data_IF_492955016137
#
_entry.id   IF_492955016137
#
_cell.length_a   1.000
_cell.length_b   1.000
_cell.length_c   1.000
_cell.angle_alpha   90.00
_cell.angle_beta   90.00
_cell.angle_gamma   90.00
#
_symmetry.space_group_name_H-M   'P 1'
#
loop_
_entity.id
_entity.type
_entity.pdbx_description
1 polymer ?
#
# COMPACT_ATOMS: atom_id res chain seq x y z
N UNK A 1 -8.11 20.61 -17.12
CA UNK A 1 -8.60 19.95 -18.20
C UNK A 1 -9.97 19.61 -17.78
N UNK A 2 -11.01 19.66 -18.53
CA UNK A 2 -12.29 19.31 -18.32
C UNK A 2 -12.90 18.07 -18.04
N UNK A 3 -12.93 17.91 -17.16
CA UNK A 3 -13.38 16.46 -16.51
C UNK A 3 -14.06 15.59 -17.77
N UNK A 4 -14.96 16.10 -18.44
CA UNK A 4 -16.63 16.07 -19.33
C UNK A 4 -15.45 15.30 -20.62
N UNK A 5 -14.47 15.75 -20.76
CA UNK A 5 -13.54 15.49 -21.86
C UNK A 5 -12.88 13.98 -21.34
N UNK A 6 -12.79 13.37 -20.59
CA UNK A 6 -12.10 12.29 -20.37
C UNK A 6 -12.32 10.86 -20.84
N UNK A 7 -11.74 9.95 -20.96
CA UNK A 7 -12.39 9.00 -21.12
C UNK A 7 -12.81 7.96 -20.27
N UNK A 8 -14.44 7.15 -20.67
CA UNK A 8 -14.96 6.02 -19.53
C UNK A 8 -13.90 4.70 -19.27
N UNK A 9 -14.05 5.01 -17.77
CA UNK A 9 -12.80 3.89 -17.51
C UNK A 9 -13.16 2.84 -16.51
N UNK A 10 -13.11 1.28 -16.84
CA UNK A 10 -13.60 0.71 -16.50
C UNK A 10 -12.88 0.06 -15.04
N UNK A 11 -12.65 -0.60 -14.18
CA UNK A 11 -11.54 -0.40 -13.50
C UNK A 11 -11.69 -2.05 -12.36
N UNK A 12 -10.86 -2.77 -12.55
CA UNK A 12 -11.17 -4.32 -11.89
C UNK A 12 -9.73 -4.38 -10.58
N UNK A 13 -11.21 -3.93 -9.66
CA UNK A 13 -10.23 -4.23 -8.31
C UNK A 13 -10.79 -5.42 -7.25
N UNK A 14 -10.14 -5.46 -6.03
CA UNK A 14 -10.22 -6.46 -5.19
C UNK A 14 -11.36 -5.98 -4.80
N UNK A 15 -11.19 -4.45 -3.69
CA UNK A 15 -11.88 -3.56 -2.91
C UNK A 15 -12.85 -3.11 -3.76
N UNK A 16 -13.89 -3.18 -2.79
CA UNK A 16 -15.34 -2.01 -2.78
C UNK A 16 -14.03 -0.12 -2.83
N UNK A 17 -14.58 0.54 -3.42
CA UNK A 17 -14.19 2.42 -2.74
C UNK A 17 -15.03 2.42 -1.65
N UNK A 18 -14.32 2.76 -0.86
CA UNK A 18 -14.49 3.66 0.71
C UNK A 18 -14.03 4.52 1.04
N UNK A 19 -14.08 5.76 1.07
CA UNK A 19 -13.83 6.90 2.19
C UNK A 19 -13.24 6.50 3.49
N UNK A 20 -14.03 5.54 3.96
CA UNK A 20 -13.72 5.35 5.55
C UNK A 20 -12.92 4.16 5.72
N UNK A 21 -12.51 3.51 4.76
CA UNK A 21 -11.43 2.44 4.73
C UNK A 21 -10.40 2.99 5.26
N UNK A 22 -9.05 2.30 5.74
CA UNK A 22 -7.85 2.86 6.06
C UNK A 22 -6.56 2.88 4.66
N UNK A 23 -6.81 2.88 3.69
CA UNK A 23 -6.03 2.57 2.68
C UNK A 23 -7.02 2.86 1.38
N UNK A 24 -7.05 3.77 0.79
CA UNK A 24 -7.77 3.96 -0.75
C UNK A 24 -7.41 4.34 -1.79
N UNK A 25 -6.05 4.17 -1.83
CA UNK A 25 -5.22 5.06 -3.20
C UNK A 25 -5.66 5.09 -4.14
N UNK A 26 -6.27 4.32 -4.50
CA UNK A 26 -6.67 4.29 -5.97
C UNK A 26 -7.95 4.94 -6.01
N UNK A 27 -8.53 5.15 -4.73
CA UNK A 27 -9.98 5.94 -5.03
C UNK A 27 -9.79 7.48 -4.68
N UNK A 28 -8.28 7.89 -4.07
CA UNK A 28 -7.63 9.00 -4.44
C UNK A 28 -7.39 9.39 -5.79
N UNK A 29 -6.70 8.51 -6.35
CA UNK A 29 -5.86 8.68 -7.87
C UNK A 29 -7.14 9.04 -8.78
N UNK A 30 -8.42 8.34 -8.32
CA UNK A 30 -9.34 8.88 -9.54
C UNK A 30 -10.50 9.83 -9.22
N UNK A 31 -10.06 10.40 -7.87
CA UNK A 31 -10.70 11.77 -7.38
C UNK A 31 -10.45 13.21 -8.58
N UNK A 32 -9.52 13.23 -9.57
CA UNK A 32 -9.67 13.99 -10.54
C UNK A 32 -10.60 13.35 -11.63
N UNK A 33 -11.03 12.41 -11.41
CA UNK A 33 -12.09 11.87 -12.82
C UNK A 33 -13.26 12.20 -12.66
N UNK A 34 -13.94 12.14 -13.38
CA UNK A 34 -15.37 12.85 -14.10
C UNK A 34 -16.19 11.01 -13.13
N UNK A 35 -17.43 11.32 -11.84
CA UNK A 35 -17.34 9.88 -11.28
C UNK A 35 -18.53 9.45 -12.52
N UNK A 36 -18.97 9.38 -13.41
CA UNK A 36 -19.93 8.98 -14.08
C UNK A 36 -19.26 8.49 -15.52
N UNK A 37 -18.07 8.92 -15.25
CA UNK A 37 -17.12 7.96 -16.67
C UNK A 37 -16.83 7.14 -15.72
N UNK A 38 -16.72 6.39 -14.61
CA UNK A 38 -16.01 5.41 -13.57
C UNK A 38 -17.21 4.32 -13.43
N UNK A 39 -16.51 3.51 -13.99
CA UNK A 39 -17.20 1.90 -13.22
C UNK A 39 -16.24 0.79 -12.95
N UNK A 40 -16.86 0.33 -11.78
CA UNK A 40 -16.06 -0.72 -10.79
C UNK A 40 -16.57 -2.10 -10.96
N UNK A 41 -16.04 -2.99 -11.17
CA UNK A 41 -15.97 -4.68 -10.93
C UNK A 41 -15.05 -5.28 -9.79
N UNK A 42 -15.51 -5.22 -8.44
CA UNK A 42 -14.76 -5.94 -7.49
C UNK A 42 -15.09 -7.31 -6.98
N UNK A 43 -14.62 -8.08 -5.58
CA UNK A 43 -14.66 -8.81 -5.21
C UNK A 43 -14.66 -9.14 -4.00
N UNK A 44 -14.27 -8.26 -3.03
CA UNK A 44 -14.98 -7.67 -1.80
C UNK A 44 -16.52 -7.76 -1.34
N UNK A 45 -16.43 -8.12 -0.28
CA UNK A 45 -18.17 -8.50 0.26
C UNK A 45 -18.55 -6.98 0.62
N UNK A 46 -17.43 -6.27 0.82
CA UNK A 46 -17.79 -4.96 1.32
C UNK A 46 -18.71 -3.89 0.28
N UNK A 47 -19.83 -2.90 0.74
CA UNK A 47 -19.92 -2.11 -0.26
C UNK A 47 -19.59 -0.64 -0.41
N UNK A 48 -19.73 -0.51 -1.80
CA UNK A 48 -19.12 1.16 -2.10
C UNK A 48 -19.58 2.28 -0.92
N UNK A 49 -18.62 3.15 -0.79
CA UNK A 49 -18.85 3.96 0.06
C UNK A 49 -18.28 5.71 -0.51
N UNK A 50 -18.14 6.10 -1.42
CA UNK A 50 -18.09 7.27 -1.78
C UNK A 50 -18.66 7.68 -2.83
N UNK A 51 -18.39 9.34 -3.45
CA UNK A 51 -19.02 10.15 -4.30
C UNK A 51 -17.77 9.92 -5.53
N UNK A 52 -17.28 9.49 -6.03
CA UNK A 52 -16.75 9.33 -7.27
C UNK A 52 -16.37 8.11 -8.04
N UNK A 53 -17.68 7.37 -7.58
CA UNK A 53 -17.87 6.39 -8.74
C UNK A 53 -19.66 5.84 -8.12
N UNK A 54 -20.19 5.93 -9.82
CA UNK A 54 -20.99 5.18 -9.20
C UNK A 54 -22.03 4.30 -9.59
N UNK A 55 -21.25 3.24 -10.32
CA UNK A 55 -21.32 2.07 -11.30
C UNK A 55 -20.71 1.26 -10.90
N UNK A 56 -21.16 0.08 -9.46
CA UNK A 56 -20.33 -0.95 -9.67
C UNK A 56 -21.07 -2.45 -9.97
N UNK A 57 -20.38 -3.36 -9.96
CA UNK A 57 -20.35 -4.83 -10.38
C UNK A 57 -19.83 -5.56 -9.36
N UNK A 58 -20.71 -6.27 -8.40
CA UNK A 58 -20.10 -7.22 -6.92
C UNK A 58 -19.71 -8.64 -7.51
N UNK A 59 -18.33 -8.85 -7.56
CA UNK A 59 -18.46 -10.70 -7.16
C UNK A 59 -18.43 -11.45 -5.93
N UNK A 60 -19.31 -11.61 -5.11
CA UNK A 60 -19.08 -11.62 -4.03
C UNK A 60 -18.07 -13.26 -3.61
N UNK A 61 -17.58 -13.37 -3.02
CA UNK A 61 -16.62 -14.58 -2.35
C UNK A 61 -17.44 -15.69 -1.77
N UNK A 62 -18.53 -15.04 -1.06
CA UNK A 62 -19.46 -16.52 -0.63
C UNK A 62 -20.74 -16.62 -1.47
N UNK A 63 -20.81 -15.75 -2.78
CA UNK A 63 -21.56 -16.44 -3.79
C UNK A 63 -20.52 -17.67 -4.19
N UNK A 64 -19.49 -17.28 -4.90
CA UNK A 64 -18.51 -17.88 -5.08
C UNK A 64 -18.50 -19.48 -4.80
N UNK A 65 -18.34 -19.66 -3.99
CA UNK A 65 -18.19 -20.82 -2.90
C UNK A 65 -19.65 -21.51 -2.53
N UNK A 66 -21.13 -21.03 -3.03
CA UNK A 66 -21.92 -21.44 -2.95
C UNK A 66 -22.03 -22.14 -4.54
N UNK A 67 -22.06 -21.17 -5.22
CA UNK A 67 -21.61 -22.09 -6.78
C UNK A 67 -21.11 -22.82 -7.43
N UNK A 68 -20.07 -23.32 -6.83
CA UNK A 68 -18.99 -24.59 -6.46
C UNK A 68 -20.41 -25.83 -6.19
N UNK A 69 -21.11 -25.31 -5.51
CA UNK A 69 -21.78 -26.37 -4.90
C UNK A 69 -23.35 -26.66 -5.73
N UNK A 70 -23.13 -25.45 -6.44
CA UNK A 70 -24.93 -25.22 -6.62
C UNK A 70 -24.49 -24.13 -8.36
N UNK A 71 -23.90 -25.31 -9.48
CA UNK A 71 -23.67 -24.80 -10.30
C UNK A 71 -24.72 -23.78 -10.83
N UNK A 72 -25.88 -23.65 -10.79
CA UNK A 72 -26.97 -23.13 -11.62
C UNK A 72 -27.11 -21.61 -10.65
N UNK A 73 -26.63 -21.76 -9.30
CA UNK A 73 -27.09 -20.00 -8.48
C UNK A 73 -26.29 -18.86 -9.37
N UNK A 74 -26.92 -17.90 -9.55
CA UNK A 74 -26.63 -16.18 -9.99
C UNK A 74 -25.63 -16.14 -9.20
N UNK A 75 -24.26 -15.53 -9.90
CA UNK A 75 -22.92 -15.22 -8.97
C UNK A 75 -22.75 -13.56 -9.76
N UNK A 76 -22.72 -12.82 -8.76
CA UNK A 76 -22.48 -11.24 -9.77
C UNK A 76 -23.61 -10.57 -9.19
N UNK A 77 -23.89 -9.53 -8.81
CA UNK A 77 -24.76 -8.14 -8.91
C UNK A 77 -24.68 -6.83 -9.06
N UNK A 78 -24.80 -6.15 -9.88
CA UNK A 78 -25.09 -4.54 -9.60
C UNK A 78 -25.18 -4.18 -8.49
N UNK A 79 -24.38 -2.97 -7.88
CA UNK A 79 -24.52 -2.83 -6.20
C UNK A 79 -24.93 -0.92 -6.41
N UNK A 80 -25.55 -0.43 -5.66
CA UNK A 80 -25.48 0.48 -5.74
C UNK A 80 -24.58 1.83 -4.67
N UNK A 81 -24.01 2.39 -4.62
CA UNK A 81 -22.99 3.18 -3.98
C UNK A 81 -23.93 3.56 -2.45
N UNK A 82 -23.55 2.94 -1.19
CA UNK A 82 -24.63 3.73 -0.68
C UNK A 82 -23.82 4.43 0.64
N UNK A 83 -23.95 5.58 0.45
CA UNK A 83 -23.58 6.71 1.17
C UNK A 83 -23.99 6.74 2.55
N UNK A 84 -24.75 5.95 3.09
CA UNK A 84 -25.44 5.78 4.67
C UNK A 84 -26.34 4.49 4.63
N UNK A 85 -25.95 3.63 4.11
CA UNK A 85 -27.12 2.23 4.90
C UNK A 85 -26.47 1.56 5.79
N UNK A 86 -27.18 1.77 6.88
CA UNK A 86 -27.15 1.10 7.87
C UNK A 86 -27.85 -0.79 7.48
N UNK A 87 -27.18 -1.36 6.57
CA UNK A 87 -27.50 -2.43 6.00
C UNK A 87 -26.86 -3.50 6.80
N UNK A 88 -27.70 -4.29 7.92
CA UNK A 88 -27.33 -4.91 9.18
C UNK A 88 -27.10 -6.44 8.07
N UNK A 89 -27.15 -6.89 7.06
CA UNK A 89 -26.64 -7.78 6.71
C UNK A 89 -24.93 -7.58 6.21
N UNK A 90 -24.73 -6.34 5.20
CA UNK A 90 -23.79 -6.23 5.20
C UNK A 90 -22.56 -5.94 6.45
N UNK A 91 -23.21 -5.42 7.14
CA UNK A 91 -22.59 -5.68 8.45
C UNK A 91 -22.17 -6.81 9.46
N UNK A 92 -23.42 -7.46 9.05
CA UNK A 92 -23.00 -9.12 9.69
C UNK A 92 -21.78 -9.70 8.51
N UNK A 93 -21.95 -9.63 7.15
CA UNK A 93 -21.33 -10.32 6.37
C UNK A 93 -19.42 -9.77 7.24
N UNK A 94 -19.42 -8.20 7.31
CA UNK A 94 -18.24 -7.76 7.78
C UNK A 94 -17.73 -8.05 9.08
N UNK A 95 -18.63 -8.53 9.55
CA UNK A 95 -18.01 -9.42 11.03
C UNK A 95 -17.33 -10.63 11.06
N UNK A 96 -18.07 -11.23 10.15
CA UNK A 96 -17.62 -12.80 9.48
C UNK A 96 -16.66 -12.86 9.01
N UNK A 97 -16.31 -11.65 8.05
CA UNK A 97 -15.10 -12.02 6.83
C UNK A 97 -13.76 -11.05 7.88
N UNK A 98 -14.15 -10.16 8.96
CA UNK A 98 -12.90 -9.70 9.62
C UNK A 98 -12.15 -10.92 10.59
N UNK A 99 -13.51 -11.87 10.78
CA UNK A 99 -12.52 -12.87 11.48
C UNK A 99 -11.64 -13.78 11.04
N UNK A 100 -12.40 -14.03 9.76
CA UNK A 100 -11.39 -15.39 9.19
C UNK A 100 -10.70 -14.15 8.62
N UNK A 101 -9.65 -13.07 8.09
CA UNK A 101 -8.67 -12.73 7.78
C UNK A 101 -7.20 -12.64 8.86
N UNK A 102 -8.10 -12.94 9.84
CA UNK A 102 -6.58 -12.92 10.90
C UNK A 102 -6.37 -14.51 11.35
N UNK A 103 -4.92 -14.77 10.65
CA UNK A 103 -3.94 -15.55 9.99
C UNK A 103 -4.15 -16.58 9.94
N UNK A 104 -5.05 -16.80 8.33
CA UNK A 104 -5.28 -18.17 7.84
C UNK A 104 -4.15 -18.74 7.50
N UNK A 105 -4.16 -19.60 7.62
CA UNK A 105 -3.14 -21.36 7.22
C UNK A 105 -2.75 -20.60 5.83
N UNK A 106 -1.46 -20.97 5.34
CA UNK A 106 -1.18 -20.52 3.47
C UNK A 106 -2.09 -21.28 2.48
N UNK A 107 -2.15 -22.94 3.15
CA UNK A 107 -3.03 -23.71 2.48
C UNK A 107 -4.69 -23.25 1.75
N UNK A 108 -4.88 -22.56 3.11
CA UNK A 108 -6.38 -21.70 2.85
C UNK A 108 -6.47 -21.05 1.50
N UNK A 109 -5.02 -19.87 1.35
CA UNK A 109 -5.17 -19.20 0.20
C UNK A 109 -5.04 -19.87 -1.38
N UNK A 110 -4.50 -21.45 -0.99
CA UNK A 110 -4.78 -21.92 -2.73
C UNK A 110 -5.83 -22.74 -2.82
N UNK A 111 -6.58 -23.10 -1.92
CA UNK A 111 -8.12 -23.61 -1.63
C UNK A 111 -8.81 -22.42 -1.90
N UNK A 112 -8.45 -21.36 -1.91
CA UNK A 112 -9.54 -20.32 -2.54
C UNK A 112 -9.03 -19.99 -3.64
N UNK A 113 -8.07 -19.77 -4.15
CA UNK A 113 -7.51 -20.07 -5.65
C UNK A 113 -8.47 -20.87 -6.40
N UNK A 114 -8.63 -22.34 -6.35
CA UNK A 114 -9.36 -23.60 -6.73
C UNK A 114 -11.06 -22.81 -6.09
N UNK A 115 -11.04 -22.79 -5.72
CA UNK A 115 -12.58 -22.13 -5.26
C UNK A 115 -13.03 -21.24 -6.85
N UNK A 116 -12.48 -20.07 -6.62
CA UNK A 116 -12.31 -19.25 -7.83
C UNK A 116 -11.88 -19.95 -9.15
N UNK A 117 -11.44 -20.43 -9.22
CA UNK A 117 -11.14 -21.53 -10.54
C UNK A 117 -12.52 -22.12 -11.02
N UNK A 118 -13.14 -22.55 -10.05
CA UNK A 118 -14.32 -23.77 -10.09
C UNK A 118 -15.70 -22.87 -10.04
N UNK A 119 -15.46 -21.59 -9.48
CA UNK A 119 -16.58 -20.96 -9.27
C UNK A 119 -17.34 -20.19 -10.46
N UNK A 120 -18.37 -20.27 -10.56
CA UNK A 120 -19.65 -19.57 -11.87
C UNK A 120 -19.40 -18.43 -12.27
N UNK A 121 -18.22 -17.58 -11.47
CA UNK A 121 -18.88 -16.04 -12.48
C UNK A 121 -18.65 -15.37 -13.50
N UNK A 122 -18.01 -16.34 -14.25
CA UNK A 122 -18.52 -16.05 -15.81
C UNK A 122 -19.94 -15.87 -16.42
N UNK A 123 -20.42 -14.61 -15.92
CA UNK A 123 -22.23 -14.89 -15.90
C UNK A 123 -23.03 -13.58 -17.00
N UNK A 124 -23.60 -13.83 -17.57
CA UNK A 124 -24.58 -13.22 -18.61
C UNK A 124 -24.35 -11.49 -18.01
N UNK A 125 -25.14 -11.36 -16.80
CA UNK A 125 -25.06 -10.32 -15.74
C UNK A 125 -23.48 -9.66 -16.07
N UNK A 126 -22.63 -10.25 -15.97
CA UNK A 126 -20.94 -9.39 -15.74
C UNK A 126 -20.65 -9.01 -17.18
N UNK A 127 -21.05 -9.75 -18.27
CA UNK A 127 -21.07 -9.36 -19.73
C UNK A 127 -21.42 -8.13 -19.84
N UNK A 128 -22.88 -7.97 -19.51
CA UNK A 128 -23.92 -7.10 -19.55
C UNK A 128 -23.92 -6.08 -19.24
N UNK A 129 -23.12 -5.76 -17.68
CA UNK A 129 -22.45 -4.68 -17.31
C UNK A 129 -20.98 -4.06 -17.96
N UNK A 130 -20.69 -4.98 -18.27
CA UNK A 130 -19.16 -4.60 -19.03
C UNK A 130 -19.10 -3.98 -20.90
N UNK A 131 -20.54 -4.40 -21.04
CA UNK A 131 -21.10 -4.25 -21.97
C UNK A 131 -21.78 -2.87 -22.73
N UNK A 132 -22.76 -2.47 -21.58
CA UNK A 132 -23.63 -1.29 -21.08
C UNK A 132 -23.13 -0.64 -20.79
N UNK A 133 -21.88 -0.80 -20.05
CA UNK A 133 -20.83 0.33 -19.64
C UNK A 133 -20.10 1.26 -20.89
N UNK A 134 -19.82 0.43 -21.92
CA UNK A 134 -18.88 0.32 -22.96
C UNK A 134 -17.72 1.65 -22.65
N UNK A 135 -16.93 1.00 -21.87
CA UNK A 135 -15.59 1.70 -21.22
C UNK A 135 -15.09 1.75 -22.72
N UNK A 136 -13.93 2.97 -22.64
CA UNK A 136 -12.84 3.26 -23.43
C UNK A 136 -11.30 2.88 -23.16
N UNK A 137 -11.20 2.76 -21.62
CA UNK A 137 -9.87 2.17 -21.01
C UNK A 137 -10.56 0.73 -20.10
N UNK A 138 -9.73 0.19 -20.11
CA UNK A 138 -9.88 -1.21 -18.81
C UNK A 138 -8.57 -0.61 -17.43
N UNK A 139 -8.63 -0.30 -16.61
CA UNK A 139 -7.58 -0.07 -15.64
C UNK A 139 -7.60 -1.32 -14.52
N UNK A 140 -6.48 -1.93 -14.54
CA UNK A 140 -5.93 -3.40 -14.13
C UNK A 140 -4.85 -3.24 -12.95
N UNK A 141 -5.65 -2.88 -11.54
CA UNK A 141 -4.25 -3.13 -10.20
C UNK A 141 -4.13 -4.73 -10.45
N UNK A 142 -2.93 -4.72 -10.69
CA UNK A 142 -2.00 -6.02 -10.61
C UNK A 142 -1.87 -6.67 -8.63
N UNK A 143 -2.64 -7.89 -8.40
CA UNK A 143 -2.91 -8.00 -7.18
C UNK A 143 -1.54 -9.37 -6.90
N UNK A 144 -1.62 -10.04 -5.86
CA UNK A 144 -0.61 -11.46 -5.45
C UNK A 144 -2.31 -12.72 -6.11
N UNK A 145 -2.85 -12.65 -6.72
CA UNK A 145 -3.96 -13.22 -6.84
C UNK A 145 -4.23 -13.76 -8.15
N UNK A 146 -4.10 -15.15 -8.12
CA UNK A 146 -4.70 -15.48 -9.77
C UNK A 146 -6.12 -15.72 -10.09
N UNK A 147 -6.78 -15.28 -9.64
CA UNK A 147 -8.33 -15.21 -9.95
C UNK A 147 -8.56 -13.79 -9.97
N UNK A 148 -7.94 -12.85 -9.13
CA UNK A 148 -8.13 -11.39 -9.97
C UNK A 148 -7.29 -11.56 -11.85
N UNK A 149 -6.54 -12.14 -11.61
CA UNK A 149 -5.92 -12.16 -12.96
C UNK A 149 -6.84 -12.70 -14.22
N UNK A 150 -7.76 -13.74 -13.62
CA UNK A 150 -8.68 -14.54 -14.64
C UNK A 150 -9.81 -13.43 -14.72
N UNK A 151 -10.73 -12.90 -13.58
CA UNK A 151 -11.22 -12.05 -13.76
C UNK A 151 -11.19 -10.81 -15.29
N UNK A 152 -9.96 -10.34 -14.31
CA UNK A 152 -9.23 -8.95 -15.39
C UNK A 152 -9.30 -9.06 -16.71
N UNK A 153 -8.51 -10.46 -17.24
CA UNK A 153 -8.28 -11.50 -18.66
C UNK A 153 -9.86 -11.23 -19.12
N UNK A 154 -10.77 -11.36 -18.57
CA UNK A 154 -12.38 -12.00 -19.42
C UNK A 154 -12.84 -10.67 -19.58
N UNK A 155 -12.95 -9.64 -18.63
CA UNK A 155 -13.56 -8.40 -18.83
C UNK A 155 -12.51 -7.64 -19.94
N UNK A 156 -11.07 -7.89 -20.10
CA UNK A 156 -10.53 -7.26 -21.40
C UNK A 156 -10.53 -7.87 -22.49
N UNK A 157 -10.97 -9.49 -22.40
CA UNK A 157 -11.83 -9.92 -23.60
C UNK A 157 -13.34 -9.65 -24.03
N UNK A 158 -14.22 -9.02 -23.49
CA UNK A 158 -15.31 -8.52 -23.20
C UNK A 158 -15.37 -7.35 -24.07
N UNK A 159 -14.23 -6.39 -23.30
CA UNK A 159 -14.43 -5.13 -23.40
C UNK A 159 -13.72 -4.75 -24.79
N UNK A 160 -12.55 -5.29 -24.93
CA UNK A 160 -11.51 -5.41 -26.04
C UNK A 160 -10.81 -3.75 -26.84
N UNK A 161 -10.91 -2.87 -25.16
CA UNK A 161 -10.01 -1.91 -25.26
C UNK A 161 -8.94 -1.61 -24.73
N UNK A 162 -8.25 -0.55 -24.63
CA UNK A 162 -7.32 -0.52 -24.17
C UNK A 162 -6.84 -0.93 -23.18
N UNK A 163 -5.43 -1.33 -22.47
CA UNK A 163 -5.69 -1.51 -20.77
C UNK A 163 -4.51 -1.36 -20.18
N UNK A 164 -4.49 -0.22 -18.75
CA UNK A 164 -3.80 0.00 -18.46
C UNK A 164 -3.31 -0.68 -16.93
N UNK A 165 -1.71 -0.85 -16.51
CA UNK A 165 -1.99 -1.86 -15.32
C UNK A 165 -1.55 -1.10 -13.97
N UNK A 166 -1.65 -0.95 -13.08
CA UNK A 166 -0.41 -0.09 -12.14
C UNK A 166 -0.29 -1.67 -11.33
N UNK A 167 0.72 -1.77 -10.78
CA UNK A 167 1.86 -2.32 -10.08
C UNK A 167 2.58 -1.39 -8.93
N UNK A 168 1.95 -2.36 -7.78
CA UNK A 168 2.81 -1.54 -6.32
C UNK A 168 3.49 -2.39 -5.45
N UNK A 169 3.43 -3.74 -6.17
CA UNK A 169 4.20 -4.42 -5.14
C UNK A 169 4.53 -6.06 -6.05
N UNK A 170 6.36 -6.10 -5.53
CA UNK A 170 6.52 -7.78 -5.99
C UNK A 170 5.40 -8.49 -6.12
N UNK A 171 4.43 -8.66 -7.25
CA UNK A 171 3.43 -9.55 -7.88
C UNK A 171 4.10 -10.77 -8.23
N UNK A 172 5.41 -10.99 -8.97
CA UNK A 172 6.12 -11.75 -9.71
C UNK A 172 7.20 -12.15 -9.69
N UNK A 173 7.82 -11.47 -8.95
CA UNK A 173 9.42 -12.94 -8.38
C UNK A 173 9.22 -13.64 -7.75
N UNK A 174 10.15 -14.42 -7.37
CA UNK A 174 9.68 -15.67 -6.33
C UNK A 174 10.91 -15.41 -4.68
N UNK A 175 11.64 -14.05 -4.70
CA UNK A 175 12.22 -13.73 -3.77
C UNK A 175 11.73 -13.55 -2.47
N UNK A 176 10.36 -13.00 -2.35
CA UNK A 176 9.58 -12.88 -1.03
C UNK A 176 9.40 -14.56 -0.35
N UNK A 177 9.46 -15.34 -1.85
CA UNK A 177 8.48 -16.85 -1.21
C UNK A 177 9.14 -17.57 -0.17
N UNK A 178 8.62 -17.75 1.05
CA UNK A 178 8.79 -18.39 2.35
C UNK A 178 8.47 -20.14 2.36
N UNK A 179 7.76 -20.38 1.65
CA UNK A 179 7.51 -22.09 1.79
C UNK A 179 6.47 -22.29 0.31
N UNK A 180 6.53 -23.75 -0.16
CA UNK A 180 6.21 -24.09 -0.85
C UNK A 180 4.84 -23.40 -1.16
N UNK A 181 4.33 -23.31 -0.04
CA UNK A 181 2.55 -22.34 -0.61
C UNK A 181 2.82 -21.18 -1.14
N UNK A 182 3.61 -20.72 -0.44
CA UNK A 182 4.09 -19.20 -1.51
C UNK A 182 4.53 -19.27 -3.31
N UNK A 183 5.15 -20.35 -3.18
CA UNK A 183 5.83 -20.99 -4.61
C UNK A 183 4.52 -21.64 -5.43
N UNK A 184 3.65 -21.94 -4.80
CA UNK A 184 2.64 -22.37 -6.05
C UNK A 184 1.60 -21.65 -5.83
N UNK A 185 1.49 -20.54 -5.09
CA UNK A 185 0.74 -19.28 -5.52
C UNK A 185 1.48 -18.20 -6.27
N UNK A 186 2.28 -18.18 -6.17
CA UNK A 186 3.73 -17.22 -7.24
C UNK A 186 3.55 -17.65 -8.61
N UNK A 187 3.54 -19.06 -8.71
CA UNK A 187 3.81 -19.51 -9.95
C UNK A 187 2.30 -19.69 -10.70
N UNK A 188 1.28 -19.75 -9.95
CA UNK A 188 -0.48 -19.41 -10.58
C UNK A 188 -0.43 -17.86 -11.27
N UNK A 189 0.01 -16.98 -9.99
CA UNK A 189 0.06 -15.64 -10.23
C UNK A 189 0.27 -14.96 -11.70
N UNK A 190 1.88 -15.54 -11.95
CA UNK A 190 2.94 -15.28 -12.96
C UNK A 190 1.78 -15.78 -14.43
N UNK A 191 1.11 -16.46 -14.20
CA UNK A 191 0.98 -16.84 -15.36
C UNK A 191 -0.61 -15.74 -15.79
N UNK A 192 -0.54 -14.66 -15.54
CA UNK A 192 -1.53 -13.93 -15.34
C UNK A 192 -0.77 -12.46 -15.48
N UNK A 193 0.24 -12.01 -14.51
CA UNK A 193 0.96 -10.86 -14.58
C UNK A 193 1.47 -10.82 -15.25
N UNK A 194 2.46 -11.38 -15.73
CA UNK A 194 3.39 -11.32 -16.74
C UNK A 194 2.96 -11.23 -18.29
N UNK A 195 1.78 -11.82 -18.66
CA UNK A 195 0.96 -11.27 -19.84
C UNK A 195 0.05 -10.08 -19.99
N UNK A 196 -1.08 -9.60 -19.10
CA UNK A 196 -1.04 -8.44 -18.72
C UNK A 196 0.26 -7.42 -18.68
N UNK A 197 1.15 -7.47 -17.71
CA UNK A 197 2.58 -6.25 -17.99
C UNK A 197 2.93 -5.83 -19.16
N UNK A 198 3.34 -6.82 -20.02
CA UNK A 198 3.53 -7.05 -21.65
C UNK A 198 2.71 -6.71 -22.49
N UNK A 199 1.43 -6.91 -21.74
CA UNK A 199 0.02 -6.17 -23.37
C UNK A 199 -0.93 -4.70 -22.69
N UNK A 200 0.13 -4.55 -21.58
CA UNK A 200 -0.33 -3.32 -21.76
C UNK A 200 -0.44 -1.90 -22.25
N UNK A 201 -1.12 -1.24 -22.63
CA UNK A 201 -1.07 -0.46 -23.83
C UNK A 201 -0.21 0.94 -22.45
N UNK A 202 -0.46 1.25 -21.37
CA UNK A 202 0.50 1.67 -20.19
C UNK A 202 0.29 1.04 -19.17
N UNK A 203 1.55 0.91 -18.46
CA UNK A 203 1.79 0.84 -17.19
C UNK A 203 2.27 1.74 -15.93
N UNK A 204 1.43 1.76 -14.86
CA UNK A 204 1.65 3.07 -13.59
C UNK A 204 2.58 1.65 -12.82
N UNK A 205 3.86 2.32 -12.21
CA UNK A 205 4.23 1.72 -10.68
C UNK A 205 4.54 2.72 -9.69
N UNK A 206 4.66 2.30 -8.54
CA UNK A 206 5.00 3.09 -7.50
C UNK A 206 6.03 3.88 -6.91
N UNK A 207 7.33 3.22 -7.71
CA UNK A 207 8.36 4.03 -7.15
C UNK A 207 9.80 3.97 -8.23
N UNK A 208 10.88 4.06 -8.03
CA UNK A 208 11.57 4.21 -9.15
C UNK A 208 11.89 2.84 -9.23
N UNK A 209 12.63 2.10 -7.97
CA UNK A 209 13.13 1.02 -8.15
C UNK A 209 11.88 -0.08 -8.74
N UNK A 210 11.06 -0.17 -8.01
CA UNK A 210 9.98 -1.00 -8.86
C UNK A 210 9.81 -0.58 -10.33
N UNK A 211 9.76 0.81 -11.17
CA UNK A 211 10.05 0.84 -12.48
C UNK A 211 10.77 0.43 -13.36
N UNK A 212 12.27 0.28 -12.38
CA UNK A 212 13.50 -0.28 -13.26
C UNK A 212 13.38 -1.78 -13.53
N UNK A 213 12.95 -2.41 -12.22
CA UNK A 213 12.19 -3.43 -11.98
C UNK A 213 11.69 -4.37 -13.58
N UNK A 214 10.50 -3.35 -13.75
CA UNK A 214 9.09 -3.89 -13.99
C UNK A 214 9.84 -3.22 -15.77
N UNK A 215 10.16 -2.27 -15.94
CA UNK A 215 10.43 -1.60 -17.21
C UNK A 215 11.56 -3.12 -17.66
N UNK A 216 12.79 -3.57 -17.23
CA UNK A 216 13.58 -4.56 -17.65
C UNK A 216 12.86 -5.83 -18.24
N UNK A 217 12.26 -6.17 -16.98
CA UNK A 217 11.54 -7.71 -17.09
C UNK A 217 10.54 -7.68 -17.91
N UNK A 218 9.62 -6.71 -18.19
CA UNK A 218 8.49 -7.09 -19.14
C UNK A 218 8.33 -5.97 -20.28
N UNK A 219 9.65 -5.12 -20.64
CA UNK A 219 9.52 -4.27 -21.60
C UNK A 219 8.87 -3.32 -21.46
N UNK A 220 8.04 -2.87 -20.52
CA UNK A 220 6.93 -1.84 -20.60
C UNK A 220 7.90 -0.19 -20.55
N UNK A 221 7.60 1.01 -20.85
CA UNK A 221 7.80 1.98 -20.56
C UNK A 221 6.80 3.08 -19.14
N UNK A 222 7.13 2.39 -17.90
CA UNK A 222 6.10 2.54 -16.96
C UNK A 222 6.40 3.71 -15.96
N UNK A 223 5.00 4.63 -15.51
CA UNK A 223 5.05 5.83 -14.63
C UNK A 223 4.71 5.74 -13.52
N UNK A 224 5.88 6.29 -13.22
CA UNK A 224 5.35 6.15 -11.30
C UNK A 224 4.41 7.13 -10.80
N UNK A 225 3.54 6.53 -10.15
CA UNK A 225 2.24 6.79 -9.60
C UNK A 225 2.23 6.27 -8.34
N UNK A 226 2.24 7.36 -7.32
CA UNK A 226 2.21 6.99 -5.66
C UNK A 226 1.17 7.96 -5.27
N UNK A 227 1.15 8.08 -3.92
CA UNK A 227 -0.10 8.99 -3.05
C UNK A 227 0.29 10.40 -3.15
N UNK A 228 -0.57 10.81 -3.39
CA UNK A 228 -0.41 12.48 -3.23
C UNK A 228 -0.66 13.51 -2.10
N UNK A 229 -0.28 14.27 -2.19
CA UNK A 229 -0.54 15.36 -0.96
C UNK A 229 -0.61 16.84 -1.75
N UNK A 230 -1.45 17.40 -0.97
CA UNK A 230 -1.73 18.74 -1.12
C UNK A 230 -1.07 19.72 -0.45
N UNK A 231 -0.19 20.61 -1.13
CA UNK A 231 0.71 21.52 -0.26
C UNK A 231 0.33 22.94 -0.41
N UNK A 232 -1.14 23.15 -1.01
CA UNK A 232 -1.39 24.55 -1.36
C UNK A 232 -1.53 25.07 -0.31
N UNK A 233 -0.73 26.62 0.12
CA UNK A 233 -0.34 27.35 1.22
C UNK A 233 0.11 26.93 2.45
N UNK A 234 0.80 25.01 2.37
CA UNK A 234 2.18 24.48 2.94
C UNK A 234 3.18 24.75 2.85
N UNK A 235 4.41 25.34 3.52
CA UNK A 235 5.52 25.23 4.08
C UNK A 235 6.08 24.33 5.03
N UNK A 236 7.37 24.51 4.72
CA UNK A 236 8.15 23.68 5.79
C UNK A 236 8.40 24.93 7.34
N UNK A 237 8.30 23.87 8.72
CA UNK A 237 7.65 24.86 9.97
C UNK A 237 8.93 24.34 10.38
N UNK A 238 10.20 25.08 10.35
CA UNK A 238 11.65 24.96 11.41
C UNK A 238 10.77 24.43 13.27
N UNK A 239 11.72 23.77 13.75
CA UNK A 239 10.97 23.09 15.23
C UNK A 239 12.35 23.15 15.82
N UNK A 240 12.19 23.38 16.97
CA UNK A 240 13.18 23.17 18.36
C UNK A 240 12.77 21.40 18.69
N UNK A 241 14.00 20.97 18.79
CA UNK A 241 13.85 19.70 19.45
C UNK A 241 13.54 19.15 20.29
N UNK A 242 12.62 18.57 20.94
CA UNK A 242 11.81 17.60 22.68
C UNK A 242 13.40 17.52 22.93
N UNK A 243 13.25 17.60 24.29
CA UNK A 243 14.16 17.17 25.22
C UNK A 243 13.60 16.63 26.81
N UNK A 244 13.82 15.18 26.91
CA UNK A 244 13.93 13.97 25.74
C UNK A 244 13.70 14.14 24.39
N UNK A 245 14.50 14.07 23.43
CA UNK A 245 14.07 13.79 21.82
C UNK A 245 13.50 12.19 21.84
N UNK A 246 12.21 12.55 21.01
CA UNK A 246 11.10 11.42 20.73
C UNK A 246 11.31 10.81 19.29
N UNK A 247 11.50 9.85 19.42
CA UNK A 247 11.38 8.50 18.27
C UNK A 247 10.29 7.82 18.78
N UNK A 248 9.37 7.88 17.21
CA UNK A 248 7.88 7.67 17.16
C UNK A 248 7.74 6.39 15.73
N UNK A 249 7.59 5.32 16.25
CA UNK A 249 7.14 4.17 15.47
C UNK A 249 5.67 4.27 15.44
N UNK A 250 5.15 4.22 14.37
CA UNK A 250 3.62 4.24 14.19
C UNK A 250 3.07 2.93 12.76
N UNK A 251 2.70 2.01 13.16
CA UNK A 251 2.53 0.64 12.39
C UNK A 251 2.62 -0.90 12.80
N UNK A 252 2.80 -1.91 11.64
CA UNK A 252 2.57 -3.34 11.88
C UNK A 252 3.85 -3.63 12.02
N UNK A 253 4.47 -4.27 13.45
CA UNK A 253 5.47 -5.26 13.22
C UNK A 253 5.89 -6.35 12.92
N UNK A 254 5.09 -6.56 11.67
CA UNK A 254 5.11 -7.74 11.03
C UNK A 254 6.64 -8.30 10.29
N UNK A 255 7.00 -9.34 9.76
CA UNK A 255 7.92 -9.42 8.71
C UNK A 255 9.65 -9.02 8.81
N UNK A 256 9.48 -9.30 10.63
CA UNK A 256 10.67 -9.20 11.08
C UNK A 256 11.18 -7.41 11.25
N UNK A 257 10.01 -6.19 11.11
CA UNK A 257 10.01 -5.32 11.52
C UNK A 257 10.34 -5.08 13.25
N UNK A 258 9.61 -5.84 13.98
CA UNK A 258 9.62 -6.05 15.46
C UNK A 258 11.12 -6.11 16.42
N UNK A 259 12.17 -7.25 15.58
CA UNK A 259 13.16 -7.39 15.87
C UNK A 259 14.40 -6.22 15.17
N UNK A 260 14.14 -5.40 14.34
CA UNK A 260 14.68 -4.34 14.00
C UNK A 260 14.34 -2.82 14.97
N UNK A 261 12.65 -2.98 15.45
CA UNK A 261 12.50 -1.95 16.59
C UNK A 261 13.37 -2.36 18.03
N UNK A 262 13.89 -3.63 18.09
CA UNK A 262 14.57 -4.11 19.60
C UNK A 262 15.60 -3.68 19.43
N UNK A 263 16.37 -3.72 18.10
CA UNK A 263 17.37 -2.76 17.95
C UNK A 263 17.68 -1.47 18.09
N UNK A 264 16.58 -0.73 17.80
CA UNK A 264 16.94 0.41 17.79
C UNK A 264 16.49 1.19 18.82
N UNK A 265 15.48 0.28 19.66
CA UNK A 265 15.36 0.00 21.64
C UNK A 265 16.21 -0.03 22.40
N UNK A 266 17.39 -0.99 22.19
CA UNK A 266 18.52 -1.18 22.78
C UNK A 266 19.62 -0.34 22.01
N UNK A 267 19.80 0.33 21.67
CA UNK A 267 20.67 1.66 20.63
C UNK A 267 20.38 3.20 21.82
N UNK A 268 19.35 2.75 21.50
CA UNK A 268 18.80 4.29 22.81
C UNK A 268 19.39 4.27 24.06
N UNK A 269 18.75 2.93 24.43
CA UNK A 269 19.33 2.63 25.88
C UNK A 269 20.64 2.53 26.25
N UNK A 270 21.00 1.95 25.30
CA UNK A 270 22.42 2.41 25.28
C UNK A 270 23.26 3.85 25.38
N UNK A 271 23.07 4.32 24.48
CA UNK A 271 23.01 6.15 24.45
C UNK A 271 23.20 6.68 25.30
N UNK A 272 21.70 6.12 26.22
CA UNK A 272 21.45 7.23 27.30
C UNK A 272 22.25 6.51 28.37
N UNK A 273 22.49 5.54 29.03
CA UNK A 273 23.26 4.84 29.58
C UNK A 273 24.59 5.21 29.80
N UNK A 274 25.16 5.33 28.60
CA UNK A 274 26.73 5.98 27.97
C UNK A 274 26.87 7.32 28.61
N UNK A 275 25.84 8.34 28.35
CA UNK A 275 25.65 9.82 28.65
C UNK A 275 25.49 9.57 30.07
N UNK A 276 24.78 8.63 30.72
CA UNK A 276 24.30 8.70 32.24
C UNK A 276 22.75 9.48 32.30
N UNK A 277 22.28 9.99 31.45
CA UNK A 277 21.16 10.92 31.25
C UNK A 277 19.82 10.08 29.96
N UNK A 278 19.06 10.44 30.02
CA UNK A 278 17.64 10.29 29.21
C UNK A 278 17.85 11.33 28.37
N UNK A 279 18.36 11.41 26.97
CA UNK A 279 18.59 11.89 25.91
C UNK A 279 17.67 11.68 25.10
N UNK A 280 17.00 10.04 24.46
CA UNK A 280 15.95 9.97 23.37
C UNK A 280 15.02 9.20 24.18
N UNK A 281 13.98 9.15 23.92
CA UNK A 281 12.85 7.97 24.37
C UNK A 281 12.03 7.67 22.61
N UNK A 282 11.65 6.47 22.78
CA UNK A 282 11.01 5.64 21.81
C UNK A 282 9.50 5.08 22.22
N UNK A 283 8.95 5.86 21.07
CA UNK A 283 7.67 5.29 21.63
C UNK A 283 6.95 4.53 20.21
N UNK A 284 6.67 3.19 20.58
CA UNK A 284 6.05 2.19 19.48
C UNK A 284 4.09 2.10 19.80
N UNK A 285 4.22 2.53 18.86
CA UNK A 285 2.68 2.28 18.34
C UNK A 285 2.11 1.05 17.22
N UNK A 286 1.81 0.18 17.85
CA UNK A 286 1.07 -0.80 16.97
C UNK A 286 0.12 -1.74 17.27
N UNK A 287 -0.60 -2.09 16.77
CA UNK A 287 -1.96 -3.21 16.59
C UNK A 287 -1.08 -4.56 16.95
N UNK A 288 0.22 -4.71 16.62
CA UNK A 288 0.36 -6.24 16.16
C UNK A 288 0.98 -6.19 17.64
N UNK A 289 0.98 -7.20 18.46
CA UNK A 289 1.54 -7.89 20.16
C UNK A 289 3.11 -8.52 19.41
N UNK A 290 4.06 -8.07 19.82
CA UNK A 290 5.29 -9.12 19.81
C UNK A 290 5.26 -10.07 20.53
N UNK A 291 6.40 -10.96 20.08
CA UNK A 291 6.55 -11.79 21.26
C UNK A 291 7.51 -11.36 22.38
N UNK A 292 6.89 -12.07 23.52
CA UNK A 292 7.38 -11.92 24.54
C UNK A 292 8.96 -11.25 24.67
N UNK A 293 9.72 -12.17 24.15
CA UNK A 293 11.07 -11.66 23.88
C UNK A 293 11.67 -10.32 23.68
N UNK A 294 10.51 -10.05 22.82
CA UNK A 294 10.80 -8.70 21.79
C UNK A 294 10.42 -7.67 22.68
N UNK A 295 8.95 -7.98 23.46
CA UNK A 295 8.48 -6.83 24.40
C UNK A 295 8.99 -6.66 25.51
N UNK A 296 9.96 -7.72 25.82
CA UNK A 296 10.77 -7.49 26.84
C UNK A 296 11.65 -6.44 26.44
N UNK A 297 12.26 -5.76 25.55
CA UNK A 297 13.49 -5.31 24.63
C UNK A 297 12.90 -3.53 24.27
N UNK A 298 11.44 -3.73 23.65
CA UNK A 298 10.83 -2.74 23.38
C UNK A 298 10.34 -1.83 24.12
N UNK A 299 10.14 -2.66 25.55
CA UNK A 299 9.42 -2.09 26.44
C UNK A 299 10.50 -1.62 27.86
N UNK A 300 11.43 -1.23 27.80
CA UNK A 300 12.29 -1.56 28.76
C UNK A 300 13.08 0.21 28.72
N UNK A 301 13.59 0.46 29.93
CA UNK A 301 14.13 2.21 30.21
C UNK A 301 13.29 3.08 29.37
N UNK A 302 13.99 3.43 28.29
CA UNK A 302 13.40 4.49 27.61
C UNK A 302 12.83 4.43 26.17
N UNK A 303 12.42 3.05 26.13
CA UNK A 303 11.83 2.05 24.97
C UNK A 303 10.55 2.26 25.67
N UNK A 304 9.04 2.09 24.87
CA UNK A 304 7.93 2.48 25.25
C UNK A 304 6.91 1.65 24.65
N UNK A 305 6.25 0.56 25.14
CA UNK A 305 5.45 -0.28 23.47
C UNK A 305 3.93 0.50 24.17
N UNK A 306 3.25 1.04 23.36
CA UNK A 306 2.45 1.64 23.32
C UNK A 306 0.55 1.31 23.14
N UNK A 307 1.43 0.22 22.39
CA UNK A 307 0.05 -0.58 21.50
C UNK A 307 -1.17 -0.02 20.70
N UNK A 308 -1.95 -0.22 20.43
CA UNK A 308 -3.30 0.38 19.30
C UNK A 308 -3.34 2.08 19.86
N UNK A 309 -3.55 2.79 18.90
CA UNK A 309 -3.92 3.76 18.52
C UNK A 309 -5.04 4.27 17.47
N UNK A 310 -6.41 5.29 17.74
CA UNK A 310 -6.65 5.74 16.65
C UNK A 310 -5.94 6.34 15.57
N UNK A 311 -6.95 6.62 14.26
CA UNK A 311 -5.66 7.50 13.37
C UNK A 311 -5.73 8.91 13.72
N UNK A 312 -6.32 9.35 14.32
CA UNK A 312 -6.37 11.26 14.30
C UNK A 312 -5.44 10.89 15.60
N UNK A 313 -5.26 10.26 16.69
CA UNK A 313 -4.61 9.61 17.33
C UNK A 313 -2.50 9.69 16.66
N UNK A 314 -2.41 9.01 16.14
CA UNK A 314 -1.50 8.70 15.23
C UNK A 314 -0.72 9.71 14.25
N UNK A 315 -1.42 10.64 13.54
CA UNK A 315 -1.26 11.92 13.39
C UNK A 315 -0.37 12.67 14.29
N UNK A 316 -1.00 12.69 15.33
CA UNK A 316 -0.86 13.65 16.55
C UNK A 316 0.49 13.20 16.96
N UNK A 317 0.74 11.63 17.02
CA UNK A 317 2.19 11.17 17.76
C UNK A 317 3.17 11.60 17.06
N UNK A 318 2.73 11.42 15.78
CA UNK A 318 4.19 11.71 14.70
C UNK A 318 4.08 13.20 14.45
N UNK A 319 3.03 14.06 14.56
CA UNK A 319 3.53 15.60 14.89
C UNK A 319 4.24 16.32 15.90
N UNK A 320 4.31 15.50 16.91
CA UNK A 320 4.93 15.76 18.26
C UNK A 320 6.79 14.95 18.48
N UNK A 321 6.61 13.57 17.57
CA UNK A 321 7.93 13.25 17.07
C UNK A 321 9.05 14.34 16.48
N UNK A 322 10.72 14.17 16.82
CA UNK A 322 11.28 14.66 16.49
C UNK A 322 11.61 14.10 15.36
N UNK A 323 12.02 12.42 15.39
CA UNK A 323 12.62 11.64 14.60
C UNK A 323 10.82 10.30 14.23
N UNK A 324 10.61 10.13 13.02
CA UNK A 324 9.92 9.13 13.13
C UNK A 324 10.69 8.15 12.29
N UNK A 325 10.08 6.96 12.83
CA UNK A 325 10.99 5.45 12.70
C UNK A 325 9.90 4.72 11.33
N UNK A 326 10.61 4.79 10.13
CA UNK A 326 10.59 3.54 9.39
C UNK A 326 11.40 2.55 9.64
N UNK A 327 10.81 1.31 9.15
CA UNK A 327 11.88 0.32 10.18
C UNK A 327 11.07 -0.69 9.52
N UNK A 328 11.92 -1.66 8.15
CA UNK A 328 11.98 -2.93 7.29
C UNK A 328 12.61 -3.92 8.58
N UNK A 329 12.27 -5.04 8.22
CA UNK A 329 13.72 -6.29 8.34
C UNK A 329 14.86 -6.26 8.22
N UNK A 330 16.12 -6.04 8.77
CA UNK A 330 17.47 -6.25 8.42
C UNK A 330 17.69 -7.94 7.99
N UNK A 331 17.04 -8.80 8.00
CA UNK A 331 17.03 -10.24 7.71
C UNK A 331 16.62 -10.04 6.27
N UNK A 332 17.70 -11.03 5.04
CA UNK A 332 17.72 -10.95 4.03
C UNK A 332 16.13 -11.66 3.40
N UNK A 333 16.12 -12.51 3.66
CA UNK A 333 14.58 -13.07 3.08
C UNK A 333 12.96 -12.67 3.89
N UNK A 334 13.36 -11.56 4.79
CA UNK A 334 12.07 -10.99 5.32
C UNK A 334 12.03 -9.86 4.67
N UNK A 335 13.81 -9.32 4.29
CA UNK A 335 13.39 -7.88 3.78
C UNK A 335 13.47 -7.48 2.20
N UNK A 336 13.26 -9.11 1.29
CA UNK A 336 12.61 -8.96 0.53
C UNK A 336 11.31 -8.81 0.27
N UNK A 337 10.50 -8.85 1.40
CA UNK A 337 9.07 -8.74 1.01
C UNK A 337 8.73 -6.85 0.73
N UNK A 338 10.15 -6.36 1.30
CA UNK A 338 9.53 -4.74 0.85
C UNK A 338 10.91 -4.22 -0.45
N UNK A 339 11.20 -5.37 -0.95
CA UNK A 339 11.71 -5.37 -2.40
C UNK A 339 11.82 -4.24 -3.25
N UNK A 340 10.14 -4.53 -3.61
CA UNK A 340 10.33 -3.47 -4.41
C UNK A 340 8.58 -2.51 -4.34
N UNK A 341 8.13 -2.82 -2.81
CA UNK A 341 7.20 -2.27 -1.96
C UNK A 341 7.02 -0.78 -1.87
N UNK A 342 6.65 -0.11 -1.54
CA UNK A 342 6.58 1.34 -1.58
C UNK A 342 5.44 2.14 -0.42
N UNK A 343 5.45 1.92 0.62
CA UNK A 343 4.43 2.00 1.94
C UNK A 343 4.17 3.75 1.95
N UNK A 344 3.00 3.81 1.83
CA UNK A 344 2.04 5.00 2.01
C UNK A 344 2.51 6.32 3.13
N UNK A 345 2.91 5.48 3.97
CA UNK A 345 3.31 6.32 5.89
C UNK A 345 4.83 6.70 4.68
N UNK A 346 5.48 6.43 3.84
CA UNK A 346 6.71 7.13 3.75
C UNK A 346 5.97 8.88 3.23
N UNK A 347 5.64 8.64 2.09
CA UNK A 347 4.68 10.06 1.83
C UNK A 347 4.47 10.74 2.96
N UNK A 348 3.63 9.86 4.22
CA UNK A 348 3.12 10.68 5.50
C UNK A 348 4.11 11.11 5.96
N UNK A 349 4.74 10.85 6.44
CA UNK A 349 6.25 11.45 7.34
C UNK A 349 6.94 12.56 6.78
N UNK A 350 7.17 12.31 5.56
CA UNK A 350 8.24 13.32 4.48
C UNK A 350 7.13 14.22 4.45
N UNK A 351 6.05 14.29 3.98
CA UNK A 351 4.98 15.60 3.52
C UNK A 351 4.62 16.26 5.19
N UNK A 352 4.76 15.50 5.85
CA UNK A 352 4.60 16.34 7.24
C UNK A 352 6.26 16.87 8.06
N UNK A 353 6.98 16.80 6.63
CA UNK A 353 8.71 17.59 7.74
C UNK A 353 8.89 16.73 8.76
N UNK A 354 8.77 15.88 8.66
CA UNK A 354 9.55 14.40 9.81
C UNK A 354 10.40 14.15 9.56
N UNK A 355 12.22 14.52 10.12
CA UNK A 355 13.21 13.83 10.28
C UNK A 355 12.83 12.37 9.98
N UNK A 356 13.18 11.45 9.46
CA UNK A 356 12.91 9.92 8.78
C UNK A 356 14.31 9.32 9.43
N UNK A 357 14.24 8.36 10.42
CA UNK A 357 15.40 7.15 10.55
C UNK A 357 14.70 5.92 9.66
N UNK A 358 15.22 5.42 8.76
CA UNK A 358 14.94 4.90 7.86
C UNK A 358 16.05 3.63 7.84
N UNK A 359 15.34 2.20 8.39
CA UNK A 359 16.43 1.05 8.47
C UNK A 359 15.60 0.04 7.92
N UNK A 360 16.97 -0.29 7.15
CA UNK A 360 16.36 -1.57 6.30
C UNK A 360 17.50 -2.13 5.24
N UNK A 361 17.45 -3.20 4.37
CA UNK A 361 18.75 -3.25 3.88
C UNK A 361 18.46 -1.92 2.59
N UNK A 362 19.96 -1.73 1.90
CA UNK A 362 19.63 -0.53 0.40
C UNK A 362 19.45 -1.25 -0.64
N UNK A 363 19.11 -2.26 -0.87
CA UNK A 363 18.51 -3.17 -1.94
C UNK A 363 16.89 -3.41 -1.97
N UNK A 364 16.21 -2.56 -0.87
CA UNK A 364 14.92 -2.28 -0.69
C UNK A 364 14.04 -1.07 -1.37
N UNK A 365 13.03 -1.42 -2.09
CA UNK A 365 12.98 0.35 -2.77
C UNK A 365 12.56 1.36 -1.59
N UNK A 366 11.77 1.16 -0.55
CA UNK A 366 12.09 2.10 0.20
C UNK A 366 13.43 3.03 0.95
N UNK A 367 14.34 2.02 0.96
CA UNK A 367 15.83 2.72 1.12
C UNK A 367 16.27 3.53 0.38
N UNK A 368 16.49 3.12 -1.36
CA UNK A 368 16.83 3.37 -2.29
C UNK A 368 15.77 4.81 -2.23
N UNK A 369 14.71 5.14 -2.35
CA UNK A 369 13.97 5.75 -2.49
C UNK A 369 14.80 7.39 -1.54
N UNK A 370 14.64 6.55 0.04
CA UNK A 370 15.46 7.85 0.79
C UNK A 370 16.42 7.99 0.44
N UNK A 371 17.62 7.11 -0.11
CA UNK A 371 19.16 7.70 -0.58
C UNK A 371 18.43 8.33 -1.72
N UNK A 372 18.21 8.38 -2.96
CA UNK A 372 18.07 9.16 -3.64
C UNK A 372 17.54 10.16 -3.78
N UNK A 373 17.20 11.06 -2.79
CA UNK A 373 16.66 11.78 -2.67
C UNK A 373 17.11 12.59 -1.47
N UNK A 374 18.04 11.82 -1.17
CA UNK A 374 18.84 12.51 0.37
C UNK A 374 17.76 13.19 1.71
N UNK A 375 16.55 12.47 1.71
CA UNK A 375 15.49 12.93 2.80
C UNK A 375 14.89 11.72 3.90
N UNK A 376 16.21 11.07 4.52
CA UNK A 376 16.74 10.35 6.01
C UNK A 376 17.44 10.33 6.72
N UNK A 377 17.37 10.41 7.50
CA UNK A 377 18.93 9.36 8.11
C UNK A 377 18.80 7.67 7.83
N UNK A 378 19.76 7.20 7.36
CA UNK A 378 19.66 5.59 6.99
C UNK A 378 20.47 4.72 7.78
N UNK A 379 20.37 3.92 8.22
CA UNK A 379 20.95 2.50 8.76
C UNK A 379 20.66 1.41 8.33
N UNK A 380 21.77 0.60 7.75
CA UNK A 380 21.45 -0.77 7.08
C UNK A 380 22.34 -2.01 8.21
N UNK A 381 22.79 -1.76 9.23
CA UNK A 381 22.83 -2.85 10.20
C UNK A 381 22.93 -1.82 11.93
N UNK A 382 22.67 -2.73 12.51
CA UNK A 382 23.21 -2.89 13.99
C UNK A 382 23.57 -1.61 14.26
N UNK A 383 25.06 -1.62 13.84
CA UNK A 383 26.07 -0.55 14.24
C UNK A 383 25.49 0.62 13.23
N UNK A 384 25.11 0.55 12.19
CA UNK A 384 24.79 1.83 11.83
C UNK A 384 22.97 2.41 12.33
N UNK A 385 22.66 1.79 12.84
CA UNK A 385 21.56 2.28 14.19
C UNK A 385 21.58 2.78 15.10
N UNK A 386 23.01 2.12 15.91
CA UNK A 386 23.28 2.83 17.36
C UNK A 386 24.11 4.36 16.47
N UNK A 387 25.12 4.45 15.73
CA UNK A 387 25.64 5.50 14.93
C UNK A 387 24.76 6.77 14.69
N UNK A 388 23.59 6.15 14.26
CA UNK A 388 22.43 7.41 14.05
C UNK A 388 21.64 7.89 14.97
N UNK A 389 21.60 7.03 16.23
CA UNK A 389 21.17 7.34 17.47
C UNK A 389 22.34 8.55 18.07
N UNK A 390 23.62 8.16 17.61
CA UNK A 390 24.48 8.91 18.62
C UNK A 390 24.90 10.51 17.98
N UNK A 391 24.93 10.37 16.64
CA UNK A 391 24.73 11.61 15.41
C UNK A 391 23.56 12.30 16.29
N UNK A 392 22.31 11.99 16.63
CA UNK A 392 21.01 12.66 16.41
C UNK A 392 20.96 13.25 18.10
N UNK A 393 21.56 12.31 18.67
CA UNK A 393 21.44 12.65 20.60
C UNK A 393 22.69 13.50 19.95
N UNK A 394 23.64 13.71 19.98
CA UNK A 394 25.11 14.10 20.21
C UNK A 394 24.98 16.01 19.12
N UNK A 395 24.03 15.93 17.88
CA UNK A 395 23.54 17.21 17.68
C UNK A 395 21.80 16.90 17.01
N UNK A 396 21.10 17.31 17.80
CA UNK A 396 19.47 17.26 17.78
C UNK A 396 19.31 18.22 16.51
N UNK A 397 19.43 19.54 16.19
CA UNK A 397 18.92 20.01 15.47
C UNK A 397 19.13 19.66 13.70
N UNK A 398 19.55 18.28 14.03
CA UNK A 398 19.54 17.52 12.45
C UNK A 398 18.24 17.17 12.00
N UNK A 399 17.69 16.97 13.11
CA UNK A 399 16.61 16.54 12.97
C UNK A 399 15.30 17.54 12.07
N UNK A 400 16.01 18.80 12.33
CA UNK A 400 15.14 20.10 11.81
C UNK A 400 15.76 20.21 10.02
N UNK A 401 17.01 19.69 10.15
CA UNK A 401 17.63 19.70 8.82
C UNK A 401 16.86 18.66 7.91
N UNK A 402 16.83 17.34 8.46
CA UNK A 402 16.33 15.94 7.15
C UNK A 402 14.89 16.36 7.55
N UNK A 403 14.04 16.95 8.44
CA UNK A 403 12.47 17.45 8.27
C UNK A 403 12.68 18.24 7.16
N UNK A 404 13.29 19.37 6.88
CA UNK A 404 13.35 20.26 5.85
C UNK A 404 13.81 19.24 4.58
N UNK A 405 14.25 18.61 4.59
CA UNK A 405 14.95 17.45 3.13
C UNK A 405 13.74 16.80 2.75
N UNK A 406 13.44 16.41 4.09
CA UNK A 406 11.81 15.43 3.71
C UNK A 406 11.05 16.34 2.92
N UNK A 407 10.41 17.27 3.90
CA UNK A 407 9.26 17.70 3.25
C UNK A 407 9.23 18.85 1.49
N UNK A 408 10.80 18.96 1.80
CA UNK A 408 11.41 19.34 0.09
C UNK A 408 11.31 18.28 -1.39
N UNK A 409 11.66 17.20 -0.40
CA UNK A 409 11.57 15.79 -0.72
C UNK A 409 9.80 15.29 -1.63
N UNK A 410 9.25 15.70 -0.53
CA UNK A 410 7.73 15.69 -0.52
C UNK A 410 6.98 16.41 -1.41
N UNK A 411 6.81 17.55 -1.54
CA UNK A 411 7.03 18.62 -2.48
C UNK A 411 7.44 18.34 -4.28
N UNK A 412 8.65 17.91 -4.22
CA UNK A 412 9.69 17.12 -5.50
C UNK A 412 8.45 16.41 -6.03
N UNK A 413 8.40 15.22 -5.43
CA UNK A 413 7.49 13.73 -5.83
C UNK A 413 6.18 13.42 -5.77
N UNK A 414 5.75 14.12 -4.68
CA UNK A 414 4.27 13.52 -4.40
C UNK A 414 3.14 14.76 -4.53
N UNK A 415 3.68 15.93 -5.24
CA UNK A 415 2.55 16.76 -5.17
C UNK A 415 1.30 16.00 -6.27
N UNK A 416 -0.09 17.16 -5.57
CA UNK A 416 -1.47 16.37 -6.07
C UNK A 416 -1.11 17.00 -7.47
N UNK A 417 -1.37 17.93 -8.02
CA UNK A 417 -1.41 18.32 -8.90
C UNK A 417 -0.42 17.73 -10.02
N UNK A 418 0.86 17.81 -9.81
CA UNK A 418 1.67 16.85 -10.60
C UNK A 418 1.18 15.44 -11.42
N UNK A 419 0.91 14.54 -10.23
CA UNK A 419 0.49 13.40 -10.05
C UNK A 419 -0.84 13.39 -10.59
N UNK A 420 -2.01 14.36 -10.78
CA UNK A 420 -3.40 14.19 -11.46
C UNK A 420 -2.85 14.44 -12.94
N UNK A 421 -1.84 15.36 -13.41
CA UNK A 421 -1.51 15.46 -14.72
C UNK A 421 -1.11 14.49 -15.46
N UNK A 422 0.03 13.67 -14.58
CA UNK A 422 1.00 12.71 -15.14
C UNK A 422 0.02 11.32 -15.40
N UNK A 423 -0.96 11.38 -14.21
CA UNK A 423 -2.19 10.33 -14.14
C UNK A 423 -2.87 10.35 -15.41
N UNK A 424 -3.43 11.56 -15.86
CA UNK A 424 -4.34 11.77 -17.26
C UNK A 424 -4.02 11.74 -18.00
N UNK A 425 -2.17 12.37 -18.44
CA UNK A 425 -1.58 12.41 -19.53
C UNK A 425 -1.37 10.94 -20.03
N UNK A 426 -1.11 10.15 -19.02
CA UNK A 426 -0.65 8.60 -19.20
C UNK A 426 -1.84 7.74 -19.54
N UNK A 427 -3.00 8.54 -18.72
CA UNK A 427 -4.51 7.46 -19.45
C UNK A 427 -5.22 7.63 -21.02
N UNK A 428 -4.70 9.49 -21.29
CA UNK A 428 -5.06 10.00 -22.31
C UNK A 428 -4.16 9.07 -23.47
N UNK A 429 -2.77 8.94 -23.12
CA UNK A 429 -1.79 8.00 -24.22
C UNK A 429 -1.98 6.25 -24.69
N UNK A 430 -3.04 6.12 -23.37
CA UNK A 430 -3.81 4.78 -23.41
C UNK A 430 -4.64 4.93 -24.69
N UNK A 431 -5.32 5.69 -24.03
CA UNK A 431 -6.75 5.99 -25.10
C UNK A 431 -6.33 6.24 -26.39
N UNK A 432 -5.71 7.31 -26.83
CA UNK A 432 -5.17 7.43 -28.43
C UNK A 432 -4.41 6.11 -29.25
N UNK A 433 -3.97 5.34 -28.38
CA UNK A 433 -3.59 4.32 -29.08
C UNK A 433 -4.14 2.83 -29.56
#
# INVERSE_FOLDING_TARGET
>A
MDKRNLPKVLIVDVNAWREDAAAHTLLDIFRCWDPDKLALVYTSSELPYNEHCHKYFQIGESQIIRSVIKPRMKVGREVENTAKSNDAAAQAERKRTKNVHKRQPKWIRLAREVVWKLGGWKTPALKKFVEDFDPDIVFVPIFPYAYMGRIQEYVNKIAKKPTVCYLADDNYTYESCHNVFDYIQRFWTRQYVGPLARKSNQMFVIVDKEKEDTDSRFGTDSVILTKSIDFTGKSYQHREPNKPLKFVYTGSMVIGRDKTLALLADAINAVNEQIGEVRAEMYIYSQTEPKEEVLARINKGAAHFCGRIGREEVLKVQQEADVVVFAESLEGKEANAAKLSFSTKITDYISNGKCVLAIGKDYIAPIDYFQRNDSALIAHSEEDIKARVEEIVDNPMITDVYGEKAFNCAVRNHEKNMMNERFIATMLKAWKK
#
